data_IF_864650769649
#
_entry.id   IF_864650769649
#
_cell.length_a   1.000
_cell.length_b   1.000
_cell.length_c   1.000
_cell.angle_alpha   90.00
_cell.angle_beta   90.00
_cell.angle_gamma   90.00
#
_symmetry.space_group_name_H-M   'P 1'
#
loop_
_entity.id
_entity.type
_entity.pdbx_description
1 polymer ?
#
# COMPACT_ATOMS: atom_id res chain seq x y z
N UNK A 1 32.83 58.11 -26.23
CA UNK A 1 32.37 58.05 -24.96
C UNK A 1 30.86 58.41 -23.99
N UNK A 2 30.14 57.89 -25.47
CA UNK A 2 28.56 58.71 -25.04
C UNK A 2 27.46 57.77 -24.65
N UNK A 3 27.64 56.41 -24.45
CA UNK A 3 26.81 55.56 -24.30
C UNK A 3 27.08 54.56 -23.31
N UNK A 4 27.87 54.68 -22.20
CA UNK A 4 28.28 54.20 -21.25
C UNK A 4 27.27 54.34 -19.75
N UNK A 5 26.77 56.03 -19.81
CA UNK A 5 25.85 56.82 -18.66
C UNK A 5 24.42 56.38 -18.64
N UNK A 6 24.27 55.63 -19.94
CA UNK A 6 22.63 55.26 -19.90
C UNK A 6 21.82 54.10 -19.30
N UNK A 7 23.36 53.55 -19.88
CA UNK A 7 23.00 51.64 -19.22
C UNK A 7 22.71 51.86 -17.76
N UNK A 8 23.06 51.96 -17.04
CA UNK A 8 23.35 51.85 -15.66
C UNK A 8 22.23 52.46 -14.84
N UNK A 9 21.46 53.84 -14.99
CA UNK A 9 20.53 54.09 -14.63
C UNK A 9 18.75 53.65 -14.99
N UNK A 10 19.18 52.36 -15.79
CA UNK A 10 17.99 51.41 -15.69
C UNK A 10 17.70 50.36 -14.96
N UNK A 11 19.15 50.20 -14.49
CA UNK A 11 19.57 48.58 -13.67
C UNK A 11 18.75 48.97 -12.29
N UNK A 12 18.94 50.34 -11.82
CA UNK A 12 19.21 50.84 -10.16
C UNK A 12 16.81 50.66 -10.35
N UNK A 13 16.29 50.95 -11.51
CA UNK A 13 14.85 51.24 -11.46
C UNK A 13 14.30 49.72 -11.38
N UNK A 14 15.22 48.58 -11.66
CA UNK A 14 14.17 47.19 -11.33
C UNK A 14 14.69 46.26 -10.38
N UNK A 15 15.47 46.85 -9.81
CA UNK A 15 15.72 46.40 -7.91
C UNK A 15 14.77 46.55 -6.78
N UNK A 16 14.30 47.87 -7.10
CA UNK A 16 13.67 47.99 -5.95
C UNK A 16 12.19 47.66 -5.60
N UNK A 17 11.57 47.19 -7.31
CA UNK A 17 10.71 46.10 -7.31
C UNK A 17 10.83 44.88 -6.80
N UNK A 18 11.09 43.95 -6.28
CA UNK A 18 11.02 42.97 -5.69
C UNK A 18 11.27 42.93 -4.75
N UNK A 19 11.02 43.73 -3.68
CA UNK A 19 11.48 43.76 -2.07
C UNK A 19 10.07 44.01 -1.18
N UNK A 20 9.20 42.91 -1.83
CA UNK A 20 7.52 43.66 -0.97
C UNK A 20 6.74 42.57 -1.35
N UNK A 21 7.05 41.11 -1.11
CA UNK A 21 6.01 40.19 -1.15
C UNK A 21 6.65 38.67 -0.41
N UNK A 22 7.08 38.95 0.77
CA UNK A 22 7.38 38.12 1.59
C UNK A 22 6.52 38.60 2.62
N UNK A 23 5.12 38.68 2.52
CA UNK A 23 3.98 38.22 3.73
C UNK A 23 4.10 36.98 4.30
N UNK A 24 5.13 36.42 5.59
CA UNK A 24 4.93 35.60 6.07
C UNK A 24 3.46 35.66 6.54
N UNK A 25 2.49 34.55 6.38
CA UNK A 25 1.35 34.10 6.47
C UNK A 25 1.40 33.85 7.59
N UNK A 26 0.42 34.68 8.76
CA UNK A 26 0.71 34.39 10.33
C UNK A 26 0.34 32.73 10.24
N UNK A 27 1.27 32.56 11.29
CA UNK A 27 0.98 31.08 11.87
C UNK A 27 0.21 31.00 12.58
N UNK A 28 -1.25 30.39 12.06
CA UNK A 28 -2.35 30.39 13.26
C UNK A 28 -2.25 29.47 13.81
N UNK A 29 -2.39 30.07 15.52
CA UNK A 29 -2.18 29.35 16.35
C UNK A 29 -3.42 28.51 17.04
N UNK A 30 -3.58 27.52 16.01
CA UNK A 30 -4.81 26.74 16.19
C UNK A 30 -5.02 26.73 18.25
N UNK A 31 -6.15 27.04 18.25
CA UNK A 31 -6.65 26.84 19.90
C UNK A 31 -7.15 25.35 19.94
N UNK A 32 -7.13 24.69 21.34
CA UNK A 32 -8.03 23.04 21.21
C UNK A 32 -9.35 23.41 20.78
N UNK A 33 -10.10 24.34 20.63
CA UNK A 33 -11.39 24.40 20.63
C UNK A 33 -11.30 24.25 18.72
N UNK A 34 -10.60 24.93 18.03
CA UNK A 34 -10.53 24.61 16.60
C UNK A 34 -9.95 23.31 16.57
N UNK A 35 -9.19 23.02 16.72
CA UNK A 35 -8.67 21.37 16.49
C UNK A 35 -9.62 20.33 17.09
N UNK A 36 -10.48 20.67 18.10
CA UNK A 36 -11.49 19.63 18.17
C UNK A 36 -13.26 19.49 17.37
N UNK A 37 -13.27 21.02 17.01
CA UNK A 37 -13.94 21.14 15.66
C UNK A 37 -14.00 20.40 14.56
N UNK A 38 -12.29 20.44 14.28
CA UNK A 38 -11.75 20.06 12.75
C UNK A 38 -11.43 18.19 13.00
N UNK A 39 -11.43 17.74 14.26
CA UNK A 39 -11.56 16.65 14.57
C UNK A 39 -12.91 15.98 14.57
N UNK A 40 -13.79 16.54 15.30
CA UNK A 40 -15.88 16.08 15.04
C UNK A 40 -16.15 16.35 13.64
N UNK A 41 -15.48 17.20 12.74
CA UNK A 41 -15.79 17.20 11.49
C UNK A 41 -15.41 15.91 10.45
N UNK A 42 -14.00 15.72 10.82
CA UNK A 42 -13.49 14.50 10.18
C UNK A 42 -13.86 13.21 10.74
N UNK A 43 -14.03 13.59 12.21
CA UNK A 43 -14.89 11.80 12.48
C UNK A 43 -16.44 11.92 11.95
N UNK A 44 -17.32 12.91 11.86
CA UNK A 44 -18.52 13.03 11.17
C UNK A 44 -18.63 12.56 9.82
N UNK A 45 -17.50 12.90 8.57
CA UNK A 45 -17.16 12.29 7.16
C UNK A 45 -17.24 11.30 7.20
N UNK A 46 -16.04 10.57 7.96
CA UNK A 46 -15.82 9.31 8.11
C UNK A 46 -17.15 8.33 8.65
N UNK A 47 -17.81 8.80 9.29
CA UNK A 47 -19.09 7.95 9.66
C UNK A 47 -19.91 7.97 8.75
N UNK A 48 -19.94 9.27 7.74
CA UNK A 48 -21.34 9.17 6.88
C UNK A 48 -20.12 8.07 5.81
N UNK A 49 -19.46 8.01 5.01
CA UNK A 49 -18.69 6.87 4.61
C UNK A 49 -19.04 5.45 4.61
N UNK A 50 -18.72 5.55 6.24
CA UNK A 50 -19.14 3.90 6.83
C UNK A 50 -20.70 3.55 6.81
N UNK A 51 -21.61 4.62 6.80
CA UNK A 51 -22.89 4.50 6.54
C UNK A 51 -23.28 4.20 5.27
N UNK A 52 -22.57 4.27 4.15
CA UNK A 52 -22.74 4.00 2.89
C UNK A 52 -21.99 2.85 2.71
N UNK A 53 -21.10 2.16 3.35
CA UNK A 53 -20.65 0.84 3.37
C UNK A 53 -21.43 0.03 4.01
N UNK A 54 -22.69 0.22 4.95
CA UNK A 54 -23.59 -0.27 5.62
C UNK A 54 -24.90 -0.20 4.84
N UNK A 55 -24.90 -0.06 3.86
CA UNK A 55 -26.42 0.66 3.29
C UNK A 55 -27.17 -0.55 3.08
N UNK A 56 -28.60 -1.04 3.28
CA UNK A 56 -29.07 -1.91 3.62
C UNK A 56 -29.48 -2.71 1.62
N UNK A 57 -29.25 -1.92 0.90
CA UNK A 57 -28.97 -2.42 -0.49
C UNK A 57 -27.75 -2.90 -0.42
N UNK A 58 -27.28 -4.17 -0.46
CA UNK A 58 -25.91 -4.70 -0.53
C UNK A 58 -24.94 -4.18 -2.09
N UNK A 59 -25.63 -3.89 -3.15
CA UNK A 59 -25.52 -3.62 -4.39
C UNK A 59 -24.93 -2.23 -4.25
N UNK A 60 -25.47 -1.34 -3.25
CA UNK A 60 -24.86 0.12 -3.18
C UNK A 60 -23.59 -0.03 -2.22
N UNK A 61 -23.84 -0.61 -1.22
CA UNK A 61 -22.70 -0.96 -0.24
C UNK A 61 -21.79 -1.31 -1.65
N UNK A 62 -21.92 -2.35 -2.44
CA UNK A 62 -20.41 -3.09 -3.30
C UNK A 62 -19.80 -1.24 -3.73
N UNK A 63 -20.98 -1.18 -4.44
CA UNK A 63 -20.37 0.10 -5.68
C UNK A 63 -19.73 0.99 -4.88
N UNK A 64 -20.54 1.71 -3.16
CA UNK A 64 -20.05 2.54 -2.73
C UNK A 64 -18.24 2.25 -2.35
N UNK A 65 -18.02 0.97 -2.07
CA UNK A 65 -16.82 0.51 -1.63
C UNK A 65 -16.03 0.62 -2.97
N UNK A 66 -16.30 0.32 -3.82
CA UNK A 66 -15.34 0.28 -5.26
C UNK A 66 -14.61 1.55 -5.52
N UNK A 67 -15.86 2.58 -5.75
CA UNK A 67 -16.09 3.58 -5.77
C UNK A 67 -14.67 4.03 -4.80
N UNK A 68 -14.90 3.88 -3.45
CA UNK A 68 -13.93 4.53 -2.93
C UNK A 68 -12.38 3.81 -2.53
N UNK A 69 -12.50 2.72 -3.10
CA UNK A 69 -11.02 1.94 -3.52
C UNK A 69 -10.34 2.47 -4.44
N UNK A 70 -10.72 2.86 -5.83
CA UNK A 70 -10.89 3.35 -7.06
C UNK A 70 -10.51 4.69 -7.04
N UNK A 71 -11.22 5.04 -6.39
CA UNK A 71 -11.35 6.97 -7.36
C UNK A 71 -11.08 7.49 -5.42
N UNK A 72 -10.98 7.00 -3.85
CA UNK A 72 -10.58 7.72 -2.80
C UNK A 72 -9.69 8.46 -2.81
N UNK A 73 -9.40 9.52 -1.64
CA UNK A 73 -8.11 9.38 -1.00
C UNK A 73 -7.65 8.49 -0.15
N UNK A 74 -5.99 7.88 0.30
CA UNK A 74 -5.99 7.07 1.38
C UNK A 74 -6.75 7.29 2.59
N UNK A 75 -7.32 7.52 3.25
CA UNK A 75 -8.40 7.37 3.82
C UNK A 75 -9.50 7.10 3.95
N UNK A 76 -10.57 7.27 3.05
CA UNK A 76 -11.38 6.34 2.07
C UNK A 76 -10.78 4.93 1.50
N UNK A 77 -9.90 5.05 1.02
CA UNK A 77 -9.44 3.90 0.33
C UNK A 77 -9.26 2.47 1.91
N UNK A 78 -8.79 3.07 3.28
CA UNK A 78 -8.45 2.55 4.47
C UNK A 78 -9.33 2.10 4.56
N UNK A 79 -10.69 3.09 4.57
CA UNK A 79 -11.91 2.39 5.05
C UNK A 79 -12.68 1.73 4.43
N UNK A 80 -12.74 1.47 3.42
CA UNK A 80 -13.40 0.92 2.21
C UNK A 80 -12.53 -0.88 2.22
N UNK A 81 -11.17 -0.21 2.75
CA UNK A 81 -10.31 -1.96 2.83
C UNK A 81 -10.54 -2.19 3.87
N UNK A 82 -11.00 -2.06 5.33
CA UNK A 82 -11.09 -2.39 5.77
C UNK A 82 -12.82 -3.17 6.36
N UNK A 83 -13.34 -2.25 5.99
CA UNK A 83 -14.67 -2.93 5.85
C UNK A 83 -14.59 -4.27 4.98
N UNK A 84 -14.04 -4.13 4.00
CA UNK A 84 -14.30 -5.08 2.70
C UNK A 84 -13.56 -6.55 3.27
N UNK A 85 -12.25 -6.36 4.05
CA UNK A 85 -11.48 -7.17 4.18
C UNK A 85 -12.34 -8.00 5.74
N UNK A 86 -13.45 -7.45 6.34
CA UNK A 86 -13.48 -8.07 7.47
C UNK A 86 -15.08 -8.70 7.31
N UNK A 87 -15.58 -8.09 6.30
CA UNK A 87 -17.06 -8.67 5.84
C UNK A 87 -16.73 -10.53 5.70
N UNK A 88 -18.08 -10.77 5.81
CA UNK A 88 -18.94 -11.96 6.02
C UNK A 88 -19.23 -12.38 5.10
N UNK A 89 -19.34 -11.49 4.11
CA UNK A 89 -19.24 -12.17 2.28
C UNK A 89 -18.32 -12.00 1.39
N UNK A 90 -17.87 -13.12 1.08
CA UNK A 90 -16.69 -13.77 0.23
C UNK A 90 -16.26 -12.46 -1.00
N UNK A 91 -17.70 -12.13 -1.53
CA UNK A 91 -17.40 -11.39 -2.65
C UNK A 91 -16.62 -10.17 -2.63
N UNK A 92 -17.47 -9.62 -1.83
CA UNK A 92 -16.78 -8.58 -0.80
C UNK A 92 -15.22 -7.89 -0.11
N UNK A 93 -15.14 -9.23 0.62
CA UNK A 93 -13.61 -9.85 0.43
C UNK A 93 -12.56 -9.40 -0.42
N UNK A 94 -13.07 -10.33 -1.44
CA UNK A 94 -12.96 -10.33 -2.54
C UNK A 94 -12.24 -9.17 -3.27
N UNK A 95 -13.53 -8.14 -3.56
CA UNK A 95 -13.18 -6.94 -4.13
C UNK A 95 -12.07 -6.10 -3.22
N UNK A 96 -12.39 -6.01 -1.82
CA UNK A 96 -11.79 -5.23 -0.86
C UNK A 96 -10.00 -5.76 -0.88
N UNK A 97 -9.58 -6.80 -1.52
CA UNK A 97 -8.30 -7.39 -1.74
C UNK A 97 -7.88 -7.16 -3.14
N UNK A 98 -9.08 -7.08 -4.09
CA UNK A 98 -8.80 -6.88 -5.52
C UNK A 98 -7.81 -5.22 -5.62
N UNK A 99 -8.85 -4.59 -4.95
CA UNK A 99 -8.54 -2.64 -4.68
C UNK A 99 -7.31 -2.76 -3.87
N UNK A 100 -7.37 -3.06 -3.03
CA UNK A 100 -5.63 -3.15 -2.60
C UNK A 100 -4.59 -3.73 -3.18
N UNK A 101 -4.69 -4.63 -3.96
CA UNK A 101 -3.84 -5.31 -5.07
C UNK A 101 -3.31 -3.92 -6.18
N UNK A 102 -4.56 -3.14 -6.79
CA UNK A 102 -4.73 -2.68 -7.35
C UNK A 102 -3.94 -1.12 -7.41
N UNK A 103 -4.02 -0.77 -6.10
CA UNK A 103 -3.09 0.18 -5.24
C UNK A 103 -1.26 0.29 -5.30
N UNK A 104 -0.95 -0.61 -5.59
CA UNK A 104 0.19 -1.37 -6.10
C UNK A 104 1.25 -1.08 -4.93
N UNK A 105 0.51 -1.93 -3.56
CA UNK A 105 1.43 -2.15 -2.44
C UNK A 105 2.44 -2.68 -2.83
N UNK A 106 3.81 -2.02 -1.39
CA UNK A 106 4.59 -3.21 -1.03
C UNK A 106 3.71 -4.40 -0.39
N UNK A 107 4.35 -5.63 -0.45
CA UNK A 107 3.75 -6.74 -0.14
C UNK A 107 4.98 -7.09 1.17
N UNK A 108 4.69 -6.70 2.10
CA UNK A 108 5.92 -7.49 3.23
C UNK A 108 5.37 -8.95 3.46
N UNK A 109 6.06 -9.92 3.24
CA UNK A 109 5.65 -11.64 3.87
C UNK A 109 6.58 -11.15 4.73
N UNK A 110 6.17 -11.50 5.82
CA UNK A 110 6.25 -12.41 7.58
C UNK A 110 6.72 -13.72 6.97
N UNK A 111 7.81 -14.76 7.66
CA UNK A 111 7.72 -16.06 7.56
C UNK A 111 8.67 -16.04 8.65
N UNK A 112 7.95 -17.41 8.84
CA UNK A 112 8.79 -18.20 10.26
C UNK A 112 9.48 -19.59 9.84
N UNK A 113 10.75 -19.56 9.59
CA UNK A 113 11.90 -19.82 9.45
C UNK A 113 12.54 -20.64 10.35
N UNK A 114 12.15 -20.10 12.09
CA UNK A 114 13.16 -20.98 13.22
C UNK A 114 13.38 -22.42 12.88
N UNK A 115 12.31 -23.76 12.59
CA UNK A 115 12.49 -24.83 12.01
C UNK A 115 13.75 -24.49 10.85
N UNK A 116 13.75 -23.79 10.07
CA UNK A 116 14.52 -23.61 8.77
C UNK A 116 16.03 -23.22 9.41
N UNK A 117 16.13 -22.34 10.16
CA UNK A 117 17.58 -21.74 10.65
C UNK A 117 18.39 -22.98 11.82
N UNK A 118 17.40 -23.90 11.92
CA UNK A 118 18.27 -25.19 12.89
C UNK A 118 18.51 -26.27 11.86
N UNK A 119 17.77 -25.98 10.82
CA UNK A 119 18.46 -27.43 9.71
C UNK A 119 19.30 -27.04 8.84
N UNK A 120 18.93 -25.51 7.83
CA UNK A 120 20.09 -24.92 7.11
C UNK A 120 19.64 -23.43 7.08
N UNK A 121 20.29 -22.93 8.39
CA UNK A 121 20.58 -21.54 8.28
C UNK A 121 21.33 -20.85 7.23
N UNK A 122 22.29 -21.19 6.87
CA UNK A 122 23.39 -20.15 5.67
C UNK A 122 22.36 -20.46 4.66
N UNK A 123 21.80 -21.36 3.91
CA UNK A 123 20.88 -21.09 2.63
C UNK A 123 19.80 -20.38 3.15
N UNK A 124 18.88 -20.53 4.20
CA UNK A 124 18.08 -19.29 4.69
C UNK A 124 18.08 -17.80 4.51
N UNK A 125 19.37 -17.62 5.36
CA UNK A 125 19.96 -16.52 4.99
C UNK A 125 20.65 -15.77 3.35
N UNK A 126 21.10 -16.82 3.08
CA UNK A 126 21.70 -16.80 1.63
C UNK A 126 20.23 -15.89 0.90
N UNK A 127 19.13 -16.81 0.94
CA UNK A 127 18.01 -16.76 -0.03
C UNK A 127 17.03 -15.57 0.31
N UNK A 128 17.31 -14.93 1.79
CA UNK A 128 16.96 -14.01 2.85
C UNK A 128 17.66 -12.38 1.99
N UNK A 129 18.56 -12.82 1.83
CA UNK A 129 19.65 -11.86 1.26
C UNK A 129 19.63 -11.81 -0.38
N UNK A 130 19.47 -12.84 -1.02
CA UNK A 130 19.22 -12.66 -2.55
C UNK A 130 17.68 -11.37 -2.84
N UNK A 131 16.60 -11.78 -2.04
CA UNK A 131 15.18 -11.77 -2.19
C UNK A 131 15.37 -9.74 -1.50
N UNK A 132 16.81 -9.42 -1.00
CA UNK A 132 16.40 -8.31 -0.51
C UNK A 132 15.78 -8.01 0.82
N UNK A 133 15.69 -9.08 1.87
CA UNK A 133 15.19 -9.52 2.74
C UNK A 133 15.61 -9.15 3.61
N UNK A 134 15.28 -9.49 5.40
CA UNK A 134 15.93 -9.83 6.17
C UNK A 134 15.42 -11.16 7.08
N UNK A 135 16.71 -11.24 8.13
CA UNK A 135 16.41 -12.51 8.92
C UNK A 135 17.09 -12.39 10.13
N UNK A 136 16.55 -12.56 11.59
CA UNK A 136 16.60 -12.50 12.63
C UNK A 136 17.43 -14.12 12.84
N UNK A 137 18.16 -13.78 14.43
CA UNK A 137 18.48 -14.84 14.97
C UNK A 137 18.11 -15.98 15.35
N UNK A 138 16.43 -15.42 15.59
CA UNK A 138 15.24 -16.53 15.68
C UNK A 138 14.62 -17.57 14.09
N UNK A 139 14.95 -16.55 13.63
CA UNK A 139 15.05 -17.18 11.96
C UNK A 139 13.13 -16.66 11.75
N UNK A 140 12.73 -15.38 12.06
CA UNK A 140 11.94 -14.64 11.63
C UNK A 140 12.40 -13.69 10.34
N UNK A 141 11.57 -13.93 9.26
CA UNK A 141 11.74 -13.75 7.52
C UNK A 141 11.16 -12.55 7.56
N UNK A 142 11.43 -11.14 7.30
CA UNK A 142 10.61 -10.56 6.29
C UNK A 142 11.11 -10.08 4.70
N UNK A 143 10.26 -10.25 4.18
CA UNK A 143 10.61 -10.30 2.75
C UNK A 143 9.71 -9.31 1.97
N UNK A 144 10.11 -8.43 1.07
CA UNK A 144 9.21 -7.35 0.84
C UNK A 144 9.08 -7.17 -1.00
N UNK A 145 7.88 -7.45 -1.32
CA UNK A 145 7.57 -7.84 -3.02
C UNK A 145 6.95 -6.59 -3.53
N UNK A 146 7.23 -5.53 -4.21
CA UNK A 146 6.64 -4.21 -5.16
C UNK A 146 5.69 -4.87 -6.01
N UNK A 147 4.40 -4.79 -5.83
CA UNK A 147 3.22 -4.90 -6.87
C UNK A 147 3.43 -4.20 -7.93
N UNK A 148 3.59 -4.96 -9.26
CA UNK A 148 3.71 -4.20 -10.67
C UNK A 148 2.65 -3.88 -11.22
N UNK A 149 2.03 -3.61 -12.31
CA UNK A 149 1.00 -3.67 -13.13
C UNK A 149 -0.13 -4.51 -13.23
N UNK A 150 -1.36 -4.55 -13.06
CA UNK A 150 -2.48 -5.51 -13.56
C UNK A 150 -2.30 -6.07 -14.95
N UNK A 151 -2.13 -7.05 -15.42
CA UNK A 151 -1.73 -7.80 -16.60
C UNK A 151 -3.53 -8.07 -17.32
N UNK A 152 -4.02 -7.58 -17.88
CA UNK A 152 -5.62 -7.80 -18.39
C UNK A 152 -5.66 -8.89 -18.96
N UNK A 153 -4.83 -9.60 -19.60
CA UNK A 153 -5.06 -10.70 -20.43
C UNK A 153 -4.71 -11.98 -19.78
N UNK A 154 -3.79 -11.99 -18.83
CA UNK A 154 -3.13 -13.18 -18.03
C UNK A 154 -4.08 -13.02 -17.05
N UNK A 155 -4.81 -11.96 -15.84
CA UNK A 155 -5.36 -11.90 -14.68
C UNK A 155 -4.47 -11.84 -14.20
N UNK A 156 -3.43 -11.00 -13.80
CA UNK A 156 -2.60 -10.92 -12.71
C UNK A 156 -1.43 -9.93 -12.57
N UNK A 157 -1.29 -9.95 -11.82
CA UNK A 157 -0.67 -8.46 -10.99
C UNK A 157 1.28 -8.92 -11.22
N UNK A 158 1.92 -8.29 -12.31
CA UNK A 158 3.52 -8.68 -12.22
C UNK A 158 4.15 -8.29 -11.06
N UNK A 159 5.68 -8.67 -11.18
CA UNK A 159 6.82 -7.17 -9.83
C UNK A 159 6.82 -6.71 -10.86
N UNK A 160 7.09 -5.22 -10.21
CA UNK A 160 7.58 -4.07 -10.33
C UNK A 160 8.45 -3.79 -11.32
N UNK A 161 9.50 -4.98 -11.48
CA UNK A 161 10.84 -4.99 -11.22
C UNK A 161 11.29 -5.59 -12.29
N UNK A 162 10.11 -5.53 -13.54
CA UNK A 162 10.21 -5.86 -14.83
C UNK A 162 9.38 -5.41 -15.94
N UNK A 163 9.55 -4.67 -15.96
CA UNK A 163 8.87 -4.81 -17.98
C UNK A 163 8.53 -5.33 -18.49
N UNK A 164 6.87 -5.82 -18.55
CA UNK A 164 6.13 -6.55 -18.88
C UNK A 164 6.52 -8.66 -18.75
N UNK A 165 6.39 -7.94 -17.33
CA UNK A 165 7.21 -9.16 -16.73
C UNK A 165 6.15 -10.09 -16.61
N UNK A 166 6.27 -11.48 -16.25
CA UNK A 166 5.53 -12.92 -16.20
C UNK A 166 4.75 -12.59 -14.62
N UNK A 167 3.72 -13.24 -14.66
CA UNK A 167 2.61 -13.23 -13.70
C UNK A 167 3.21 -13.41 -12.48
N UNK A 168 2.92 -12.70 -11.15
CA UNK A 168 3.90 -12.91 -10.32
C UNK A 168 2.62 -13.34 -8.81
N UNK A 169 1.76 -12.62 -9.21
CA UNK A 169 0.71 -12.61 -8.08
C UNK A 169 -1.00 -12.77 -8.77
N UNK A 170 -1.68 -14.15 -8.49
CA UNK A 170 -3.19 -13.89 -9.40
C UNK A 170 -4.33 -14.29 -7.90
N UNK A 171 -4.93 -13.35 -7.67
CA UNK A 171 -6.53 -13.16 -7.36
C UNK A 171 -7.28 -14.27 -7.42
N UNK A 172 -7.89 -15.21 -6.95
CA UNK A 172 -8.44 -16.54 -6.59
C UNK A 172 -9.86 -16.42 -5.61
N UNK A 173 -10.77 -16.17 -5.85
CA UNK A 173 -11.74 -15.83 -4.59
C UNK A 173 -11.76 -15.16 -3.87
N UNK A 174 -11.21 -15.89 -2.12
CA UNK A 174 -10.81 -14.91 -1.41
C UNK A 174 -9.04 -15.54 -1.19
N UNK A 175 -8.43 -15.62 -1.97
CA UNK A 175 -6.63 -15.70 -1.98
C UNK A 175 -6.06 -15.40 -2.91
N UNK A 176 -5.09 -14.96 -2.46
CA UNK A 176 -3.80 -14.12 -3.62
C UNK A 176 -2.67 -15.57 -3.58
N UNK A 177 -2.24 -16.33 -4.84
CA UNK A 177 -1.58 -16.76 -5.43
C UNK A 177 -0.29 -15.79 -5.92
N UNK A 178 1.01 -17.00 -4.95
CA UNK A 178 2.29 -16.26 -5.44
C UNK A 178 3.08 -17.15 -6.37
N UNK A 179 3.63 -16.37 -7.41
CA UNK A 179 4.55 -17.29 -8.00
C UNK A 179 6.17 -17.62 -7.60
N UNK A 180 6.34 -18.24 -6.77
CA UNK A 180 7.84 -18.50 -6.21
C UNK A 180 9.00 -19.41 -6.82
N UNK A 181 10.13 -19.12 -6.69
CA UNK A 181 10.20 -20.37 -8.04
C UNK A 181 9.62 -21.57 -8.83
N UNK A 182 9.26 -20.60 -9.67
CA UNK A 182 8.18 -22.03 -10.05
C UNK A 182 7.06 -22.71 -10.04
N UNK A 183 6.80 -21.98 -8.46
CA UNK A 183 5.69 -22.79 -7.89
C UNK A 183 4.47 -21.82 -7.10
N UNK A 184 3.52 -22.27 -7.78
CA UNK A 184 2.56 -21.11 -7.03
C UNK A 184 2.11 -21.61 -5.80
N UNK A 185 2.05 -20.65 -4.94
CA UNK A 185 2.00 -20.80 -3.50
C UNK A 185 0.27 -19.83 -3.18
N UNK A 186 -0.76 -20.36 -2.46
CA UNK A 186 -1.52 -20.03 -2.17
C UNK A 186 -1.71 -19.40 -0.70
N UNK A 187 -1.84 -18.12 -0.21
CA UNK A 187 -2.44 -17.12 0.95
C UNK A 187 -3.97 -16.98 1.04
N UNK A 188 -4.29 -17.64 1.75
CA UNK A 188 -5.84 -17.16 2.14
C UNK A 188 -6.08 -15.91 3.20
N UNK A 189 -7.25 -15.02 2.81
CA UNK A 189 -7.31 -14.15 3.59
C UNK A 189 -8.20 -14.76 4.73
N UNK A 190 -7.97 -14.18 6.11
CA UNK A 190 -8.21 -14.65 7.41
C UNK A 190 -8.92 -14.03 7.83
N UNK A 191 -10.40 -14.16 8.91
CA UNK A 191 -10.90 -13.02 9.46
C UNK A 191 -9.91 -12.11 10.17
N UNK A 192 -8.86 -12.29 10.27
CA UNK A 192 -8.18 -10.83 11.06
C UNK A 192 -7.18 -9.99 10.27
N UNK A 193 -7.81 -9.75 8.75
CA UNK A 193 -7.33 -9.38 7.22
C UNK A 193 -6.21 -9.76 7.29
N UNK A 194 -5.54 -10.80 7.57
CA UNK A 194 -4.17 -11.08 7.14
C UNK A 194 -4.48 -12.19 5.78
N UNK A 195 -3.63 -12.57 4.62
CA UNK A 195 -2.82 -13.73 4.31
C UNK A 195 -2.13 -14.46 4.98
N UNK A 196 -2.44 -15.59 5.20
CA UNK A 196 -1.94 -16.59 5.25
C UNK A 196 -1.71 -18.13 4.47
N UNK A 197 -0.51 -18.40 4.39
CA UNK A 197 -0.10 -19.88 3.63
C UNK A 197 0.98 -19.82 3.89
N UNK A 198 1.76 -20.38 2.82
CA UNK A 198 3.07 -20.75 3.11
C UNK A 198 3.93 -20.31 2.20
N UNK A 199 5.65 -20.75 1.96
CA UNK A 199 6.57 -20.21 1.26
C UNK A 199 7.23 -21.25 0.69
N UNK A 200 7.78 -21.68 -0.19
CA UNK A 200 8.91 -22.90 -0.66
C UNK A 200 10.12 -22.30 -0.57
N UNK A 201 11.25 -22.64 -0.06
CA UNK A 201 12.68 -21.77 -0.05
C UNK A 201 13.34 -23.63 -0.65
N UNK A 202 13.78 -23.29 -1.78
CA UNK A 202 14.86 -24.39 -2.15
C UNK A 202 15.80 -24.88 -0.86
N UNK A 203 16.11 -26.02 -1.15
CA UNK A 203 17.01 -26.45 0.03
C UNK A 203 16.43 -26.46 1.55
N UNK A 204 15.68 -25.40 2.04
CA UNK A 204 15.14 -25.46 3.09
C UNK A 204 13.71 -26.00 3.37
N UNK A 205 12.61 -25.63 2.64
CA UNK A 205 11.75 -26.83 2.36
C UNK A 205 10.64 -25.28 2.34
N UNK A 206 9.41 -25.81 2.99
CA UNK A 206 8.27 -25.40 3.70
C UNK A 206 8.14 -24.34 4.73
N UNK A 207 7.86 -22.88 4.87
CA UNK A 207 7.83 -22.56 5.80
C UNK A 207 7.03 -21.47 5.99
N UNK A 208 5.68 -21.96 7.05
CA UNK A 208 4.51 -20.63 6.99
C UNK A 208 5.07 -19.20 6.93
N UNK A 209 3.79 -18.38 6.39
CA UNK A 209 3.86 -17.23 6.19
C UNK A 209 2.85 -16.34 6.41
N UNK A 210 3.03 -14.95 5.75
CA UNK A 210 1.92 -14.14 6.47
C UNK A 210 2.08 -13.02 5.53
N UNK A 211 0.91 -12.41 5.35
CA UNK A 211 1.10 -10.97 4.47
C UNK A 211 0.04 -10.05 5.22
N UNK A 212 0.18 -9.23 5.87
CA UNK A 212 -0.55 -8.49 6.84
C UNK A 212 -1.23 -7.07 5.41
N UNK A 213 -2.37 -7.28 5.29
CA UNK A 213 -3.23 -6.26 4.57
C UNK A 213 -3.62 -5.04 4.45
N UNK A 214 -4.35 -5.06 5.76
CA UNK A 214 -5.05 -4.48 6.97
C UNK A 214 -3.52 -3.60 7.84
N UNK A 215 -3.00 -1.96 7.38
CA UNK A 215 -2.09 -1.17 8.90
C UNK A 215 -2.30 -0.31 8.68
#
# INVERSE_FOLDING_TARGET
MRNRRRAIRTLIAYAALLATLAQAAPAQNLSVADISALVDKAQNGKNDYRALLNDPDPERARLAMQIMLEQGDAALQRIALEHGLFSTDAGVRRVALEGFLRSKPVLTIRADGAAAIKNNRDYLVYYVQQAKGSVDGAGKVLLNYQLGEFNEDDKCFTYSSRDGGDCAFRLTDASLNMLHYGQWTEFRLDPDGSLRGEIFINQVGVIPAEIPVSQ
#
